data_IF_581804168674
#
_entry.id   IF_581804168674
#
_cell.length_a   1.000
_cell.length_b   1.000
_cell.length_c   1.000
_cell.angle_alpha   90.00
_cell.angle_beta   90.00
_cell.angle_gamma   90.00
#
_symmetry.space_group_name_H-M   'P 1'
#
loop_
_entity.id
_entity.type
_entity.pdbx_description
1 polymer ?
#
# COMPACT_ATOMS: atom_id res chain seq x y z
N UNK A 1 -19.14 0.46 -3.30
CA UNK A 1 -18.05 0.73 -3.88
C UNK A 1 -17.28 1.29 -3.20
N UNK A 2 -17.45 2.67 -3.09
CA UNK A 2 -16.16 3.33 -2.94
C UNK A 2 -16.29 2.97 -1.19
N UNK A 3 -16.99 2.31 -0.50
CA UNK A 3 -17.25 2.08 0.50
C UNK A 3 -16.01 0.98 0.81
N UNK A 4 -15.71 -0.23 0.03
CA UNK A 4 -14.86 -1.23 -0.24
C UNK A 4 -12.52 -0.04 -0.03
N UNK A 5 -12.99 0.90 -1.08
CA UNK A 5 -11.89 1.71 -0.84
C UNK A 5 -11.41 2.34 0.38
N UNK A 6 -13.02 2.71 0.92
CA UNK A 6 -12.69 3.88 2.59
C UNK A 6 -12.67 2.75 3.38
N UNK A 7 -12.82 1.89 3.39
CA UNK A 7 -12.24 0.69 4.63
C UNK A 7 -10.79 0.27 4.32
N UNK A 8 -10.58 0.09 2.99
CA UNK A 8 -9.10 -0.43 2.94
C UNK A 8 -8.21 0.61 3.67
N UNK A 9 -8.42 1.72 3.21
CA UNK A 9 -8.02 2.77 3.60
C UNK A 9 -7.87 3.06 5.13
N UNK A 10 -8.88 2.64 5.70
CA UNK A 10 -9.02 2.86 7.01
C UNK A 10 -8.32 1.80 7.61
N UNK A 11 -8.29 0.54 7.56
CA UNK A 11 -7.24 -0.08 8.06
C UNK A 11 -5.69 0.32 8.09
N UNK A 12 -5.36 0.61 7.07
CA UNK A 12 -4.16 0.47 6.23
C UNK A 12 -3.71 1.84 6.68
N UNK A 13 -3.98 3.00 6.61
CA UNK A 13 -3.32 4.44 7.12
C UNK A 13 -2.73 4.39 8.21
N UNK A 14 -3.15 4.29 9.81
CA UNK A 14 -2.60 4.09 11.06
C UNK A 14 -1.41 3.45 11.20
N UNK A 15 -2.06 1.87 10.90
CA UNK A 15 -0.33 1.42 11.19
C UNK A 15 0.98 1.84 9.78
N UNK A 16 0.13 1.71 8.76
CA UNK A 16 1.18 2.35 7.55
C UNK A 16 1.94 3.63 8.24
N UNK A 17 1.41 4.73 8.66
CA UNK A 17 1.69 6.22 9.38
C UNK A 17 2.75 5.56 10.80
N UNK A 18 2.25 4.84 11.47
CA UNK A 18 3.16 4.19 12.38
C UNK A 18 4.34 3.56 11.96
N UNK A 19 4.40 2.94 10.43
CA UNK A 19 5.75 1.90 9.84
C UNK A 19 6.33 3.02 9.34
N UNK A 20 6.02 4.01 8.96
CA UNK A 20 6.72 5.10 8.50
C UNK A 20 7.58 6.15 9.42
N UNK A 21 7.22 6.25 10.06
CA UNK A 21 7.97 6.81 11.65
C UNK A 21 8.92 5.97 11.78
N UNK A 22 9.07 4.75 11.81
CA UNK A 22 10.33 4.02 12.20
C UNK A 22 11.03 3.38 11.11
N UNK A 23 10.60 3.97 9.67
CA UNK A 23 11.37 3.29 8.70
C UNK A 23 11.66 4.72 7.49
N UNK A 24 11.23 5.88 8.15
CA UNK A 24 11.76 7.34 7.61
C UNK A 24 11.93 8.51 8.62
N UNK A 25 12.34 8.43 9.35
CA UNK A 25 12.89 9.52 10.21
C UNK A 25 12.80 10.93 9.48
N UNK A 26 13.23 10.98 8.40
CA UNK A 26 13.41 12.67 7.50
C UNK A 26 12.04 12.91 6.82
N UNK A 27 10.76 11.88 6.62
CA UNK A 27 9.82 12.09 5.92
C UNK A 27 8.84 13.17 6.77
N UNK A 28 8.74 14.05 6.04
CA UNK A 28 7.44 15.14 6.10
C UNK A 28 6.01 14.84 6.04
N UNK A 29 5.08 15.46 6.62
CA UNK A 29 3.26 15.10 5.96
C UNK A 29 3.41 14.78 4.97
N UNK A 30 3.80 15.28 3.58
CA UNK A 30 3.84 14.75 2.43
C UNK A 30 4.04 13.49 2.43
N UNK A 31 5.52 13.03 2.11
CA UNK A 31 6.10 11.53 2.11
C UNK A 31 5.51 10.36 3.14
N UNK A 32 5.21 11.18 4.43
CA UNK A 32 4.11 9.98 5.31
C UNK A 32 2.70 9.70 4.57
N UNK A 33 2.73 10.79 4.47
CA UNK A 33 0.88 10.37 3.21
C UNK A 33 1.12 9.78 2.38
N UNK A 34 2.11 9.29 1.57
CA UNK A 34 2.51 8.84 0.41
C UNK A 34 2.39 7.19 1.02
N UNK A 35 3.65 7.09 1.67
CA UNK A 35 4.11 5.99 2.26
C UNK A 35 2.92 4.88 2.75
N UNK A 36 2.12 5.85 3.56
CA UNK A 36 1.36 5.21 4.68
C UNK A 36 0.81 4.40 4.10
N UNK A 37 -0.18 4.54 3.29
CA UNK A 37 -1.45 3.30 2.51
C UNK A 37 -0.52 2.16 1.89
N UNK A 38 0.28 2.46 1.33
CA UNK A 38 1.11 1.33 0.97
C UNK A 38 2.18 0.38 2.08
N UNK A 39 2.86 0.98 2.92
CA UNK A 39 3.32 0.29 4.16
C UNK A 39 2.32 -0.82 5.05
N UNK A 40 0.86 0.09 4.99
CA UNK A 40 -0.10 -0.69 5.83
C UNK A 40 -0.74 -1.62 5.43
N UNK A 41 -0.95 -1.42 3.82
CA UNK A 41 -1.20 -2.29 2.99
C UNK A 41 -0.55 -3.65 2.96
N UNK A 42 0.20 -3.32 3.20
CA UNK A 42 1.79 -5.01 3.55
C UNK A 42 1.92 -5.71 4.68
N UNK A 43 1.54 -4.42 6.00
CA UNK A 43 1.44 -5.18 7.23
C UNK A 43 -0.14 -5.77 7.29
N UNK A 44 -1.05 -5.26 6.77
CA UNK A 44 -2.50 -6.26 6.85
C UNK A 44 -2.77 -7.31 5.73
N UNK A 45 -1.52 -7.29 4.64
CA UNK A 45 -1.21 -8.42 3.78
C UNK A 45 -0.83 -9.66 4.84
N UNK A 46 0.15 -9.09 5.38
CA UNK A 46 0.71 -10.10 6.27
C UNK A 46 0.31 -10.52 7.57
N UNK A 47 -0.72 -10.09 7.72
CA UNK A 47 -1.58 -10.10 9.44
C UNK A 47 -2.40 -11.08 8.71
N UNK A 48 -3.23 -10.86 7.70
CA UNK A 48 -4.44 -11.59 6.79
C UNK A 48 -3.80 -12.83 6.28
N UNK A 49 -2.58 -13.14 5.85
CA UNK A 49 -2.09 -14.01 5.76
C UNK A 49 -1.05 -15.37 6.62
N UNK A 50 -0.94 -14.82 7.88
CA UNK A 50 -0.33 -15.46 9.25
C UNK A 50 -1.75 -15.95 9.74
N UNK A 51 -2.80 -14.93 9.87
CA UNK A 51 -4.39 -15.79 10.13
C UNK A 51 -4.55 -17.00 9.69
N UNK A 52 -4.57 -16.39 7.92
CA UNK A 52 -4.79 -17.93 7.28
C UNK A 52 -3.91 -19.57 6.85
N UNK A 53 -2.67 -18.66 7.29
CA UNK A 53 -1.56 -19.49 7.46
C UNK A 53 -1.47 -20.79 8.58
N UNK A 54 -2.02 -19.78 10.03
CA UNK A 54 -2.64 -20.57 10.93
C UNK A 54 -3.43 -21.75 11.01
N UNK A 55 -4.19 -21.51 9.86
CA UNK A 55 -5.59 -22.73 9.86
C UNK A 55 -6.38 -22.51 10.82
N UNK A 56 -6.83 -20.80 11.31
CA UNK A 56 -7.89 -19.96 12.18
C UNK A 56 -8.54 -19.08 11.69
N UNK A 57 -8.05 -19.24 10.24
CA UNK A 57 -8.99 -17.93 9.68
C UNK A 57 -10.60 -18.19 9.53
N UNK A 58 -11.10 -17.10 10.16
CA UNK A 58 -12.73 -16.62 10.03
C UNK A 58 -12.59 -15.26 9.89
N UNK A 59 -13.44 -14.58 9.34
CA UNK A 59 -13.47 -13.12 9.19
C UNK A 59 -13.47 -12.51 10.71
N UNK A 60 -14.22 -13.13 12.12
CA UNK A 60 -14.17 -12.48 13.03
C UNK A 60 -13.10 -12.26 13.53
N UNK A 61 -12.05 -13.36 13.30
CA UNK A 61 -10.48 -13.39 13.95
C UNK A 61 -9.64 -12.28 12.90
N UNK A 62 -9.71 -12.46 11.60
CA UNK A 62 -9.32 -11.25 11.00
C UNK A 62 -9.60 -10.17 11.58
N UNK A 63 -10.84 -9.88 12.23
CA UNK A 63 -11.20 -8.38 12.38
C UNK A 63 -10.60 -7.83 13.61
N UNK A 64 -10.64 -9.25 14.32
CA UNK A 64 -10.09 -8.70 15.76
C UNK A 64 -8.46 -8.62 15.59
N UNK A 65 -7.57 -9.40 14.85
CA UNK A 65 -5.90 -9.31 14.41
C UNK A 65 -6.40 -8.09 13.70
N UNK A 66 -6.84 -7.24 13.21
CA UNK A 66 -6.61 -6.27 11.90
C UNK A 66 -6.64 -4.94 13.18
N UNK A 67 -7.79 -5.16 13.74
CA UNK A 67 -8.35 -4.08 14.98
C UNK A 67 -6.64 -4.16 16.38
N UNK A 68 -6.37 -5.21 16.49
CA UNK A 68 -4.93 -5.22 17.14
C UNK A 68 -4.09 -4.48 16.71
N UNK A 69 -4.13 -4.79 15.28
CA UNK A 69 -2.53 -4.11 14.43
C UNK A 69 -2.79 -1.99 14.59
N UNK A 70 -4.27 -2.05 14.14
CA UNK A 70 -4.55 -0.85 14.63
C UNK A 70 -4.11 0.13 15.84
N UNK A 71 -4.49 -0.61 16.78
CA UNK A 71 -4.26 -0.15 18.23
C UNK A 71 -3.31 0.09 19.09
N UNK A 72 -2.19 -1.20 18.54
CA UNK A 72 -0.58 -1.18 18.64
C UNK A 72 -0.37 -0.24 17.94
N UNK A 73 -0.65 -0.03 16.60
CA UNK A 73 -0.25 1.29 16.02
C UNK A 73 -0.29 2.70 16.76
N UNK A 74 -1.73 2.77 17.27
CA UNK A 74 -2.18 3.82 17.82
C UNK A 74 -1.12 3.81 19.00
N UNK A 75 -0.84 3.20 20.14
CA UNK A 75 -0.31 2.71 21.26
C UNK A 75 1.32 3.22 20.97
N UNK A 76 1.62 2.81 19.68
CA UNK A 76 3.21 3.11 19.06
C UNK A 76 3.13 4.74 18.70
N UNK A 77 2.55 5.11 18.31
CA UNK A 77 3.08 6.15 17.94
C UNK A 77 2.16 7.65 18.87
N UNK A 78 1.30 7.14 20.28
CA UNK A 78 1.43 7.68 21.36
C UNK A 78 2.85 7.54 22.37
N UNK A 79 3.78 6.11 22.18
CA UNK A 79 4.51 6.43 23.03
C UNK A 79 5.98 7.55 22.79
N UNK A 80 6.06 7.98 24.18
CA UNK A 80 6.89 9.04 24.04
C UNK A 80 8.15 8.58 24.47
N UNK A 81 9.00 9.98 23.78
CA UNK A 81 10.57 9.49 23.94
C UNK A 81 11.07 9.28 25.11
N UNK A 82 11.42 8.23 25.82
CA UNK A 82 12.21 8.48 27.09
C UNK A 82 13.70 9.12 26.77
N UNK A 83 13.69 10.28 27.13
CA UNK A 83 14.97 11.21 27.31
C UNK A 83 16.10 10.75 28.10
N UNK A 84 15.94 9.95 28.77
CA UNK A 84 16.99 9.61 29.37
C UNK A 84 17.68 8.30 28.77
N UNK A 85 17.40 7.53 28.00
CA UNK A 85 18.16 6.61 26.91
C UNK A 85 19.15 7.12 26.12
N UNK A 86 19.10 8.17 25.95
CA UNK A 86 19.65 8.50 24.40
C UNK A 86 18.74 8.74 23.43
N UNK A 87 18.74 9.46 22.22
CA UNK A 87 18.59 9.60 20.94
C UNK A 87 19.14 8.39 19.94
N UNK A 88 18.28 7.32 19.39
CA UNK A 88 19.00 6.62 18.31
C UNK A 88 19.44 7.74 16.90
N UNK A 89 20.68 7.38 16.19
CA UNK A 89 20.65 7.87 15.15
C UNK A 89 19.50 8.26 14.48
N UNK A 90 18.23 7.37 14.10
CA UNK A 90 17.01 7.84 13.72
C UNK A 90 15.85 9.23 14.17
N UNK A 91 16.38 8.89 15.41
CA UNK A 91 15.88 10.10 16.17
C UNK A 91 16.65 11.37 16.35
N UNK A 92 18.19 11.28 16.28
CA UNK A 92 18.70 12.23 15.78
C UNK A 92 18.00 12.93 14.46
N UNK A 93 18.31 12.08 13.69
CA UNK A 93 17.70 12.78 12.25
C UNK A 93 16.44 13.44 12.39
N UNK A 94 15.66 12.74 13.04
CA UNK A 94 14.27 13.56 13.05
C UNK A 94 14.05 14.68 13.97
N UNK A 95 15.08 14.74 14.89
CA UNK A 95 15.58 16.05 15.80
C UNK A 95 16.14 17.31 15.22
N UNK A 96 17.12 17.01 13.83
CA UNK A 96 17.60 17.93 13.21
C UNK A 96 16.83 18.43 11.69
N UNK A 97 16.09 17.71 11.59
CA UNK A 97 14.92 17.92 10.64
C UNK A 97 13.85 18.65 10.80
N UNK A 98 13.71 19.11 12.58
CA UNK A 98 12.65 19.68 13.28
C UNK A 98 13.91 20.73 13.95
N UNK A 99 14.87 21.13 13.30
CA UNK A 99 15.84 22.13 13.90
C UNK A 99 16.54 22.04 15.16
N UNK A 100 16.51 21.09 15.70
CA UNK A 100 17.81 20.72 16.30
C UNK A 100 19.28 20.73 15.85
N UNK A 101 20.56 21.43 16.57
CA UNK A 101 21.75 21.32 16.07
C UNK A 101 22.49 20.40 16.98
N UNK A 102 22.96 19.67 16.44
CA UNK A 102 23.94 18.56 16.92
C UNK A 102 24.91 19.01 17.14
N UNK A 103 25.88 18.34 18.18
CA UNK A 103 27.47 18.59 18.24
C UNK A 103 28.10 18.06 16.78
N UNK A 104 29.42 18.33 16.64
CA UNK A 104 30.46 18.33 15.56
C UNK A 104 30.17 16.86 15.03
N UNK A 105 30.11 15.86 16.42
CA UNK A 105 30.89 14.39 16.00
C UNK A 105 29.23 14.04 14.77
N UNK A 106 27.94 14.68 14.82
CA UNK A 106 26.84 13.90 14.16
C UNK A 106 26.49 14.85 12.79
N UNK A 107 27.81 15.22 12.16
CA UNK A 107 28.19 15.78 11.09
C UNK A 107 26.95 14.93 9.80
N UNK A 108 27.17 14.25 9.58
CA UNK A 108 26.77 13.02 8.74
C UNK A 108 25.28 13.08 8.44
N UNK A 109 24.81 13.26 10.07
CA UNK A 109 22.76 13.31 9.98
C UNK A 109 22.08 14.81 10.06
N UNK A 110 23.44 15.55 9.91
CA UNK A 110 23.02 17.17 9.64
C UNK A 110 23.34 17.61 8.01
N UNK A 111 23.93 16.86 7.52
CA UNK A 111 24.29 16.76 5.92
C UNK A 111 23.25 16.03 5.33
N UNK A 112 22.90 15.08 5.56
CA UNK A 112 21.96 14.08 5.50
C UNK A 112 20.57 15.01 5.74
N UNK A 113 20.29 15.66 6.61
CA UNK A 113 18.73 16.70 7.18
C UNK A 113 18.54 17.74 6.45
N UNK A 114 20.22 18.07 5.88
CA UNK A 114 20.16 19.32 4.79
C UNK A 114 19.84 18.49 3.25
N UNK A 115 20.11 17.27 2.65
CA UNK A 115 19.97 16.71 1.48
C UNK A 115 18.78 17.01 1.59
N UNK A 116 18.17 15.80 2.56
CA UNK A 116 16.19 15.97 2.79
C UNK A 116 15.42 17.45 2.72
N UNK A 117 15.93 18.22 3.51
CA UNK A 117 15.25 19.35 3.31
C UNK A 117 15.42 20.32 1.38
N UNK A 118 16.18 19.80 1.00
CA UNK A 118 17.12 20.56 -0.28
C UNK A 118 15.84 19.71 -1.11
N UNK A 119 15.53 18.34 -0.97
CA UNK A 119 14.56 17.74 -1.83
C UNK A 119 13.38 18.06 -1.70
N UNK A 120 12.82 18.48 -0.15
CA UNK A 120 11.50 18.46 0.15
C UNK A 120 11.40 19.75 -0.47
N UNK A 121 12.15 20.90 -0.46
CA UNK A 121 11.92 22.16 -0.99
C UNK A 121 11.88 22.70 -2.73
N UNK A 122 12.59 21.62 -3.04
CA UNK A 122 12.80 21.07 -4.77
C UNK A 122 11.99 20.45 -5.13
N UNK A 123 10.83 19.58 -4.61
CA UNK A 123 10.09 19.05 -4.88
C UNK A 123 9.68 19.15 -6.68
N UNK A 124 9.39 18.03 -7.71
CA UNK A 124 8.99 18.24 -8.89
C UNK A 124 6.95 18.44 -8.77
N UNK A 125 6.56 19.79 -8.50
CA UNK A 125 5.21 19.34 -7.93
C UNK A 125 4.64 19.63 -8.97
N UNK A 126 4.61 20.09 -10.07
CA UNK A 126 3.74 19.90 -11.60
C UNK A 126 3.74 18.20 -11.53
N UNK A 127 4.97 17.32 -11.42
CA UNK A 127 4.66 15.97 -11.86
C UNK A 127 4.21 14.88 -10.75
N UNK A 128 4.27 15.84 -9.26
CA UNK A 128 3.81 14.92 -8.47
C UNK A 128 1.91 15.36 -8.54
N UNK A 129 1.34 16.34 -8.70
CA UNK A 129 -0.07 16.61 -9.43
C UNK A 129 -0.58 15.74 -10.44
N UNK A 130 0.12 15.50 -11.58
CA UNK A 130 -0.42 15.63 -12.74
C UNK A 130 -0.10 13.63 -12.40
N UNK A 131 1.25 13.12 -11.48
CA UNK A 131 1.31 12.06 -11.52
C UNK A 131 -0.28 11.44 -10.26
N UNK A 132 -0.26 11.84 -9.59
CA UNK A 132 -1.25 11.81 -8.40
C UNK A 132 -2.63 11.60 -9.00
N UNK A 133 -3.10 12.33 -9.96
CA UNK A 133 -4.14 12.43 -10.90
C UNK A 133 -4.09 10.63 -11.92
N UNK A 134 -3.37 10.43 -12.34
CA UNK A 134 -3.43 9.42 -13.43
C UNK A 134 -3.15 7.94 -12.01
N UNK A 135 -2.83 8.44 -10.88
CA UNK A 135 -2.75 7.39 -9.89
C UNK A 135 -3.74 6.71 -9.81
N UNK A 136 -4.74 7.74 -9.09
CA UNK A 136 -6.04 8.04 -8.96
C UNK A 136 -7.28 6.87 -9.72
N UNK A 137 -6.73 7.39 -10.97
CA UNK A 137 -7.48 7.00 -12.72
C UNK A 137 -7.33 5.47 -12.72
N UNK A 138 -6.62 4.89 -11.54
CA UNK A 138 -6.54 3.56 -11.50
C UNK A 138 -7.55 2.93 -10.73
N UNK A 139 -7.92 3.86 -9.92
CA UNK A 139 -9.55 3.30 -8.92
C UNK A 139 -10.53 3.61 -9.81
N UNK A 140 -10.55 4.27 -11.15
CA UNK A 140 -11.73 4.90 -11.71
C UNK A 140 -12.37 3.38 -12.22
N UNK A 141 -11.64 2.29 -12.79
CA UNK A 141 -12.03 1.25 -13.02
C UNK A 141 -13.04 0.15 -12.54
N UNK A 142 -12.63 0.11 -11.29
CA UNK A 142 -13.59 -1.03 -10.24
C UNK A 142 -15.07 -0.52 -9.92
N UNK A 143 -14.91 1.02 -9.82
CA UNK A 143 -16.22 2.06 -10.12
C UNK A 143 -17.39 2.21 -11.17
N UNK A 144 -16.58 1.49 -12.17
CA UNK A 144 -17.71 2.04 -13.82
C UNK A 144 -17.73 0.31 -13.98
N UNK A 145 -17.01 -0.51 -13.93
CA UNK A 145 -17.33 -1.77 -14.09
C UNK A 145 -17.47 -2.82 -12.91
N UNK A 146 -18.28 -3.87 -13.19
CA UNK A 146 -18.70 -4.59 -12.24
C UNK A 146 -17.70 -5.86 -12.42
N UNK A 147 -17.38 -6.61 -13.17
CA UNK A 147 -16.48 -7.49 -13.21
C UNK A 147 -14.72 -7.57 -13.68
N UNK A 148 -14.10 -7.96 -13.10
CA UNK A 148 -12.41 -8.07 -13.97
C UNK A 148 -12.39 -8.41 -14.75
N UNK A 149 -11.27 -8.25 -15.49
CA UNK A 149 -11.08 -8.97 -16.74
C UNK A 149 -9.85 -10.00 -16.74
N UNK A 150 -9.67 -11.22 -16.93
CA UNK A 150 -8.85 -11.94 -16.97
C UNK A 150 -8.79 -13.29 -16.16
N UNK A 151 -8.42 -14.50 -16.52
CA UNK A 151 -8.45 -15.81 -15.79
C UNK A 151 -8.33 -15.51 -14.18
N UNK A 152 -6.37 -14.40 -13.82
CA UNK A 152 -6.41 -14.63 -12.63
C UNK A 152 -7.48 -13.94 -11.64
N UNK A 153 -7.73 -13.17 -12.45
CA UNK A 153 -8.61 -12.48 -11.32
C UNK A 153 -10.06 -13.64 -11.14
N UNK A 154 -10.24 -14.62 -12.15
CA UNK A 154 -11.31 -15.54 -11.62
C UNK A 154 -11.17 -16.71 -10.73
N UNK A 155 -9.40 -16.88 -10.45
CA UNK A 155 -8.63 -17.79 -10.16
C UNK A 155 -8.79 -17.33 -8.53
N UNK A 156 -8.54 -15.91 -7.70
CA UNK A 156 -8.19 -15.07 -6.73
C UNK A 156 -9.79 -15.22 -6.15
N UNK A 157 -11.20 -14.85 -7.35
CA UNK A 157 -12.15 -14.67 -6.92
C UNK A 157 -12.35 -15.86 -6.07
N UNK A 158 -12.50 -17.71 -6.68
CA UNK A 158 -12.71 -18.46 -6.49
C UNK A 158 -11.88 -18.57 -5.45
N UNK A 159 -10.99 -18.24 -4.49
CA UNK A 159 -10.03 -18.73 -3.79
C UNK A 159 -10.99 -17.83 -2.61
N UNK A 160 -10.82 -16.68 -2.81
CA UNK A 160 -11.59 -15.66 -1.98
C UNK A 160 -12.88 -16.71 -1.74
N UNK A 161 -13.85 -16.90 -2.49
CA UNK A 161 -15.03 -17.13 -1.95
C UNK A 161 -15.19 -18.62 -0.96
N UNK A 162 -13.85 -19.14 -1.33
CA UNK A 162 -13.34 -20.61 -1.06
C UNK A 162 -13.01 -20.29 0.70
N UNK A 163 -12.42 -19.37 1.11
CA UNK A 163 -12.13 -18.88 2.30
C UNK A 163 -12.95 -18.21 2.82
N UNK A 164 -14.04 -17.80 2.14
CA UNK A 164 -15.23 -16.61 3.09
C UNK A 164 -16.10 -17.96 3.41
N UNK A 165 -16.55 -18.84 2.84
CA UNK A 165 -17.30 -19.98 3.03
C UNK A 165 -16.66 -21.17 3.53
N UNK A 166 -15.35 -21.39 3.69
CA UNK A 166 -15.18 -22.94 4.82
C UNK A 166 -13.44 -22.75 5.00
N UNK A 167 -13.02 -21.27 5.41
CA UNK A 167 -11.96 -20.86 5.78
C UNK A 167 -10.25 -21.30 5.40
N UNK A 168 -10.59 -22.39 4.07
CA UNK A 168 -9.56 -22.35 3.70
C UNK A 168 -9.54 -22.70 2.18
N UNK A 169 -8.66 -23.01 1.20
CA UNK A 169 -7.72 -22.47 -0.08
C UNK A 169 -8.48 -24.60 -0.70
N UNK A 170 -9.41 -25.26 -0.29
CA UNK A 170 -8.78 -26.52 -0.62
C UNK A 170 -10.52 -26.70 -1.66
N UNK A 171 -10.15 -26.80 -2.88
CA UNK A 171 -11.32 -26.80 -3.81
C UNK A 171 -11.61 -28.48 -4.25
N UNK A 172 -12.91 -28.41 -4.19
CA UNK A 172 -13.86 -29.86 -4.61
C UNK A 172 -14.51 -29.78 -5.47
N UNK A 173 -15.15 -31.05 -5.93
CA UNK A 173 -15.34 -31.03 -6.72
C UNK A 173 -14.57 -30.97 -8.17
N UNK A 174 -15.27 -30.54 -9.76
CA UNK A 174 -14.24 -31.13 -10.87
C UNK A 174 -12.94 -30.21 -10.89
N UNK A 175 -12.72 -29.48 -10.03
CA UNK A 175 -11.19 -28.53 -9.47
C UNK A 175 -10.58 -28.91 -8.27
N UNK A 176 -10.68 -30.49 -8.34
CA UNK A 176 -10.22 -31.00 -7.39
C UNK A 176 -8.85 -30.62 -7.53
N UNK A 177 -8.15 -29.84 -6.00
CA UNK A 177 -6.47 -29.22 -5.54
C UNK A 177 -6.71 -28.60 -4.73
N UNK A 178 -5.58 -28.58 -4.68
CA UNK A 178 -5.30 -27.00 -4.07
C UNK A 178 -4.18 -26.41 -4.86
N UNK A 179 -4.41 -24.84 -4.08
CA UNK A 179 -3.74 -23.45 -4.69
C UNK A 179 -2.57 -23.46 -3.80
N UNK A 180 -1.28 -23.22 -3.88
CA UNK A 180 -0.03 -22.82 -4.07
C UNK A 180 0.10 -20.98 -3.83
N UNK A 181 -0.98 -20.18 -4.32
CA UNK A 181 -0.42 -18.51 -4.00
C UNK A 181 -0.30 -18.45 -2.46
N UNK A 182 0.68 -17.35 -2.38
CA UNK A 182 0.47 -16.75 -1.22
C UNK A 182 -1.01 -16.37 -0.70
N UNK A 183 -1.27 -16.92 0.60
CA UNK A 183 -2.91 -17.05 0.47
C UNK A 183 -3.24 -14.97 0.91
N UNK A 184 -1.69 -13.86 1.56
CA UNK A 184 -2.34 -12.79 2.01
C UNK A 184 -3.18 -12.14 1.22
N UNK A 185 -2.86 -12.68 -0.54
CA UNK A 185 -4.24 -11.32 -1.17
C UNK A 185 -5.61 -12.15 -1.03
N UNK A 186 -5.75 -13.32 -1.25
CA UNK A 186 -7.47 -13.89 -1.32
C UNK A 186 -8.01 -13.84 0.53
N UNK A 187 -6.68 -13.96 1.63
CA UNK A 187 -7.03 -13.99 2.69
C UNK A 187 -7.80 -12.06 2.82
N UNK A 188 -7.23 -11.17 2.80
CA UNK A 188 -7.50 -10.08 2.77
C UNK A 188 -8.86 -9.86 1.84
N UNK A 189 -8.87 -9.83 0.34
CA UNK A 189 -9.81 -10.26 0.04
C UNK A 189 -11.16 -10.89 0.14
N UNK A 190 -11.08 -12.12 1.20
CA UNK A 190 -12.03 -12.48 2.10
C UNK A 190 -12.70 -11.92 2.62
N UNK A 191 -11.69 -11.01 3.96
CA UNK A 191 -12.24 -10.12 4.69
C UNK A 191 -13.26 -8.75 3.96
N UNK A 192 -12.48 -8.56 3.15
CA UNK A 192 -12.88 -7.19 2.03
C UNK A 192 -14.21 -7.75 1.85
N UNK A 193 -14.31 -8.64 1.79
CA UNK A 193 -15.68 -9.30 0.62
C UNK A 193 -16.72 -9.29 1.98
N UNK A 194 -16.80 -10.06 3.18
CA UNK A 194 -17.82 -10.04 4.16
C UNK A 194 -17.59 -8.48 4.51
N UNK A 195 -16.83 -7.64 4.77
CA UNK A 195 -16.44 -6.58 5.68
C UNK A 195 -17.56 -5.43 4.63
N UNK A 196 -17.46 -5.51 3.20
CA UNK A 196 -18.05 -4.50 2.50
C UNK A 196 -19.82 -5.00 2.12
N UNK A 197 -19.59 -6.54 2.80
CA UNK A 197 -20.95 -7.16 1.81
C UNK A 197 -21.14 -7.29 0.32
N UNK A 198 -19.80 -7.82 -0.44
CA UNK A 198 -19.86 -7.64 -1.55
C UNK A 198 -19.13 -8.75 -2.35
N UNK A 199 -19.51 -9.46 -3.33
CA UNK A 199 -19.25 -10.59 -3.96
C UNK A 199 -17.68 -10.86 -4.07
N UNK A 200 -17.04 -12.26 -3.74
CA UNK A 200 -15.85 -12.27 -3.82
C UNK A 200 -15.24 -11.55 -5.13
N UNK A 201 -15.38 -11.48 -6.42
CA UNK A 201 -14.99 -10.76 -7.68
C UNK A 201 -14.76 -9.19 -7.48
N UNK A 202 -15.86 -8.82 -7.25
CA UNK A 202 -15.40 -7.65 -6.75
C UNK A 202 -14.84 -7.16 -5.47
N UNK A 203 -14.76 -7.71 -4.49
CA UNK A 203 -13.58 -8.03 -3.51
C UNK A 203 -11.81 -7.97 -4.15
N UNK A 204 -11.88 -8.78 -4.69
CA UNK A 204 -10.78 -9.11 -5.72
C UNK A 204 -10.18 -7.96 -6.82
N UNK A 205 -11.42 -7.57 -7.47
CA UNK A 205 -11.31 -5.98 -7.89
C UNK A 205 -10.97 -4.97 -7.37
N UNK A 206 -11.65 -4.61 -6.39
CA UNK A 206 -11.07 -3.42 -5.99
C UNK A 206 -9.93 -3.17 -4.93
N UNK A 207 -9.93 -4.58 -4.02
CA UNK A 207 -8.40 -4.95 -3.82
C UNK A 207 -7.30 -5.25 -4.57
N UNK A 208 -7.62 -5.43 -6.02
CA UNK A 208 -6.30 -5.35 -7.12
C UNK A 208 -6.20 -4.13 -7.40
N UNK A 209 -6.79 -3.20 -7.66
CA UNK A 209 -6.68 -1.97 -8.30
C UNK A 209 -6.50 -0.75 -7.17
N UNK A 210 -7.04 -0.78 -5.82
CA UNK A 210 -6.40 -0.38 -4.40
C UNK A 210 -5.29 -0.71 -4.56
N UNK A 211 -4.41 -1.62 -4.36
CA UNK A 211 -2.98 -2.47 -4.46
C UNK A 211 -2.40 -1.47 -5.20
N UNK A 212 -2.41 -1.57 -6.56
CA UNK A 212 -2.06 -0.85 -7.51
C UNK A 212 -1.57 0.47 -7.39
N UNK A 213 -2.69 1.08 -6.85
CA UNK A 213 -2.59 2.46 -6.63
C UNK A 213 -1.56 2.79 -5.58
N UNK A 214 -1.67 2.30 -4.44
CA UNK A 214 -1.26 2.92 -3.29
C UNK A 214 0.27 2.05 -3.64
N UNK A 215 0.70 1.56 -4.51
CA UNK A 215 1.83 1.41 -4.16
C UNK A 215 2.69 1.78 -5.27
N UNK A 216 1.98 2.31 -6.54
CA UNK A 216 2.30 3.47 -7.22
C UNK A 216 2.79 4.82 -6.45
N UNK A 217 2.19 5.14 -5.75
CA UNK A 217 1.74 6.42 -4.84
C UNK A 217 2.74 6.20 -3.89
N UNK A 218 3.03 4.78 -3.02
CA UNK A 218 4.00 4.43 -1.87
C UNK A 218 5.47 4.61 -2.67
N UNK A 219 5.88 3.70 -3.71
CA UNK A 219 6.89 4.23 -4.29
C UNK A 219 7.29 5.42 -4.83
N UNK A 220 6.72 6.11 -5.27
CA UNK A 220 6.41 7.43 -5.37
C UNK A 220 7.25 8.17 -3.97
N UNK A 221 6.67 7.84 -3.04
CA UNK A 221 6.85 8.33 -1.73
C UNK A 221 8.23 8.14 -1.41
N UNK A 222 8.41 6.94 -1.88
CA UNK A 222 10.64 5.81 -1.37
C UNK A 222 11.12 6.62 -2.29
N UNK A 223 10.77 7.29 -3.49
CA UNK A 223 11.61 7.58 -4.36
C UNK A 223 11.63 9.56 -4.02
N UNK A 224 11.23 9.92 -3.35
CA UNK A 224 11.15 11.23 -2.57
C UNK A 224 11.78 11.45 -1.49
N UNK A 225 12.64 10.27 -1.31
CA UNK A 225 14.09 10.10 -0.47
C UNK A 225 14.89 10.69 -1.69
N UNK A 226 14.82 10.62 -2.63
CA UNK A 226 16.26 10.61 -3.64
C UNK A 226 15.72 11.93 -4.35
N UNK A 227 14.71 12.86 -4.25
CA UNK A 227 14.06 13.77 -5.10
C UNK A 227 13.53 13.38 -6.20
N UNK A 228 13.08 12.19 -6.29
CA UNK A 228 12.48 11.98 -7.92
C UNK A 228 11.27 11.35 -7.78
N UNK A 229 10.70 11.54 -6.48
CA UNK A 229 8.96 10.94 -6.37
C UNK A 229 7.91 11.18 -7.00
N UNK A 230 7.89 12.64 -7.60
CA UNK A 230 7.32 13.50 -8.62
C UNK A 230 7.53 13.18 -10.11
N UNK A 231 8.92 12.57 -10.87
CA UNK A 231 8.92 11.99 -11.80
C UNK A 231 8.75 10.63 -11.97
N UNK A 232 9.40 9.85 -10.71
CA UNK A 232 8.77 8.27 -10.28
C UNK A 232 7.27 8.33 -11.09
N UNK A 233 6.31 9.05 -10.46
CA UNK A 233 4.95 9.10 -10.34
C UNK A 233 4.10 9.04 -11.50
N UNK A 234 4.76 10.17 -12.15
CA UNK A 234 4.35 10.33 -13.91
C UNK A 234 4.90 9.05 -14.35
N UNK A 235 5.66 8.69 -14.88
CA UNK A 235 6.54 7.21 -15.71
C UNK A 235 5.57 5.83 -14.98
N UNK A 236 5.70 6.26 -13.56
CA UNK A 236 5.15 4.84 -13.15
C UNK A 236 3.46 4.72 -13.36
N UNK A 237 2.95 5.76 -13.26
CA UNK A 237 1.84 6.32 -13.64
C UNK A 237 1.17 6.03 -14.93
N UNK A 238 1.74 6.45 -16.08
CA UNK A 238 1.64 6.75 -17.86
C UNK A 238 2.64 4.71 -17.88
N UNK A 239 3.28 4.51 -17.08
CA UNK A 239 3.61 2.93 -17.71
C UNK A 239 2.34 2.11 -17.16
N UNK A 240 1.24 2.17 -16.43
CA UNK A 240 0.51 1.34 -16.21
C UNK A 240 -0.42 1.58 -17.21
N UNK A 241 -1.23 3.33 -17.79
CA UNK A 241 -1.77 3.40 -18.89
C UNK A 241 -1.43 2.88 -20.47
N UNK A 242 0.03 2.62 -20.55
CA UNK A 242 0.69 2.21 -21.79
C UNK A 242 0.25 1.10 -21.70
N UNK A 243 0.21 -0.06 -20.62
CA UNK A 243 0.51 -1.66 -20.38
C UNK A 243 -0.47 -2.02 -20.69
N UNK A 244 -1.84 -1.64 -19.83
CA UNK A 244 -3.61 -1.48 -20.22
C UNK A 244 -3.83 -1.18 -21.68
N UNK A 245 -2.87 -0.52 -22.27
CA UNK A 245 -3.40 -0.02 -23.61
C UNK A 245 -2.48 -1.67 -24.68
N UNK A 246 -1.89 -1.72 -24.55
CA UNK A 246 -0.77 -2.96 -24.79
C UNK A 246 -1.62 -4.65 -24.55
N UNK A 247 -2.46 -4.51 -23.78
CA UNK A 247 -3.43 -5.59 -23.57
C UNK A 247 -4.17 -5.32 -24.24
N UNK A 248 -5.10 -4.27 -24.43
CA UNK A 248 -6.21 -4.10 -24.99
C UNK A 248 -6.03 -4.52 -26.67
N UNK A 249 -4.88 -3.69 -27.69
CA UNK A 249 -5.17 -3.18 -28.45
C UNK A 249 -3.46 -3.52 -29.26
N UNK A 250 -2.55 -4.57 -28.29
CA UNK A 250 -1.24 -4.93 -29.13
C UNK A 250 -0.23 -3.83 -29.37
N UNK A 251 1.07 -4.33 -29.22
CA UNK A 251 2.56 -3.36 -29.76
C UNK A 251 2.33 -2.79 -30.86
N UNK A 252 1.37 -2.63 -31.71
CA UNK A 252 1.32 -1.71 -32.90
C UNK A 252 0.83 -0.09 -32.46
N UNK A 253 -0.22 0.01 -31.48
CA UNK A 253 -0.93 0.80 -30.91
C UNK A 253 0.49 1.92 -29.70
N UNK A 254 1.11 1.10 -29.09
CA UNK A 254 2.77 1.49 -28.62
C UNK A 254 2.99 2.43 -29.08
N UNK A 255 3.95 2.01 -30.66
CA UNK A 255 4.43 2.48 -31.08
C UNK A 255 3.66 3.62 -32.09
N UNK A 256 2.41 3.55 -31.97
CA UNK A 256 1.51 4.91 -32.80
C UNK A 256 1.56 5.99 -31.32
N UNK A 257 1.86 5.79 -30.23
CA UNK A 257 1.94 6.97 -29.24
C UNK A 257 3.06 7.98 -29.21
N UNK A 258 4.48 7.37 -30.03
CA UNK A 258 5.88 7.82 -30.02
C UNK A 258 5.50 8.39 -31.00
N UNK A 259 4.60 9.41 -31.53
CA UNK A 259 4.47 10.07 -32.87
C UNK A 259 3.47 11.02 -32.50
#
# INVERSE_FOLDING_TARGET
MLVAILILLAITLVPGYALCRVLDGAADGWRKAMLSPALGLLLIYGVCGLVFLSGLWTWVLASAVILLANTLSIAHLKRRVNEEKGLTQWQKLEAVMHGMILESEDQEISDEASAQQWFQSNRYKFGITVGMILSLGILVLPIIQELPFGVDWIGFAVLTGQISEHGNMVLSGVNEGSWTYPPAFPALASWLSEAANIDSGRAVFFLGHYTLAVLVIGAAGAMDHHGSGGQFLVTMSLGVGIFAKVYDSGYPTVASQLV
#
